data_IF_877082550462
#
_entry.id   IF_877082550462
#
_cell.length_a   1.000
_cell.length_b   1.000
_cell.length_c   1.000
_cell.angle_alpha   90.00
_cell.angle_beta   90.00
_cell.angle_gamma   90.00
#
_symmetry.space_group_name_H-M   'P 1'
#
loop_
_entity.id
_entity.type
_entity.pdbx_description
1 polymer ?
#
# COMPACT_ATOMS: atom_id res chain seq x y z
N UNK A 1 -15.37 -3.18 -8.71
CA UNK A 1 -15.01 -3.51 -7.49
C UNK A 1 -14.17 -2.20 -7.36
N UNK A 2 -14.07 -1.11 -6.61
CA UNK A 2 -13.30 0.06 -6.84
C UNK A 2 -12.32 -0.11 -6.22
N UNK A 3 -11.01 0.11 -6.94
CA UNK A 3 -9.53 0.19 -6.41
C UNK A 3 -9.44 1.18 -5.90
N UNK A 4 -8.63 0.99 -4.32
CA UNK A 4 -8.29 2.26 -3.56
C UNK A 4 -7.14 3.45 -4.89
N UNK A 5 -7.64 4.78 -4.63
CA UNK A 5 -6.12 5.57 -5.42
C UNK A 5 -5.06 5.15 -4.48
N UNK A 6 -4.00 6.06 -4.92
CA UNK A 6 -2.99 5.81 -4.81
C UNK A 6 -2.51 6.64 -3.25
N UNK A 7 -3.44 7.54 -3.48
CA UNK A 7 -3.10 8.54 -2.14
C UNK A 7 -3.48 7.82 -0.60
N UNK A 8 -4.76 7.39 -0.95
CA UNK A 8 -5.63 6.51 -0.30
C UNK A 8 -4.70 5.62 0.22
N UNK A 9 -4.36 4.39 -0.55
CA UNK A 9 -3.64 3.33 -0.15
C UNK A 9 -2.40 3.71 0.82
N UNK A 10 -1.52 4.45 -0.10
CA UNK A 10 -0.62 4.99 0.78
C UNK A 10 -0.53 5.44 2.00
N UNK A 11 -2.02 5.97 2.63
CA UNK A 11 -2.28 6.87 3.49
C UNK A 11 -2.75 5.66 4.81
N UNK A 12 -3.05 4.60 4.37
CA UNK A 12 -3.97 3.63 5.02
C UNK A 12 -2.28 2.57 5.32
N UNK A 13 -1.88 2.56 4.37
CA UNK A 13 -0.13 1.79 4.33
C UNK A 13 0.60 2.70 5.53
N UNK A 14 0.35 3.84 5.76
CA UNK A 14 1.38 4.42 6.82
C UNK A 14 1.18 4.56 8.13
N UNK A 15 -0.53 4.44 8.09
CA UNK A 15 -1.30 3.73 9.70
C UNK A 15 -1.16 2.87 10.12
N UNK A 16 -0.93 1.67 8.81
CA UNK A 16 -0.55 -0.11 9.02
C UNK A 16 0.99 0.18 9.50
N UNK A 17 1.49 0.70 8.76
CA UNK A 17 3.15 0.99 9.73
C UNK A 17 3.52 1.07 11.21
N UNK A 18 2.79 2.55 11.54
CA UNK A 18 2.47 3.14 12.52
C UNK A 18 2.17 2.20 13.82
N UNK A 19 0.70 1.87 13.09
CA UNK A 19 0.69 0.48 14.28
C UNK A 19 1.38 -0.80 14.77
N UNK A 20 1.79 -0.55 13.49
CA UNK A 20 2.75 -2.61 13.62
C UNK A 20 4.51 -1.91 14.44
N UNK A 21 4.99 -0.59 14.19
CA UNK A 21 6.11 0.09 15.36
C UNK A 21 5.73 0.47 16.51
N UNK A 22 4.29 0.72 16.66
CA UNK A 22 3.92 1.11 17.80
C UNK A 22 4.19 0.46 18.83
N UNK A 23 3.84 -0.99 18.40
CA UNK A 23 3.69 -2.38 19.47
C UNK A 23 1.94 -2.65 19.77
N UNK A 24 2.55 -3.23 20.97
CA UNK A 24 0.71 -2.97 21.96
C UNK A 24 0.01 -4.06 21.07
N UNK A 25 -0.23 -4.24 20.09
CA UNK A 25 -0.68 -5.65 19.18
C UNK A 25 -0.59 -7.16 19.85
N UNK A 26 -1.81 -7.72 19.67
CA UNK A 26 -1.88 -9.38 19.70
C UNK A 26 -0.92 -9.97 18.41
N UNK A 27 -0.33 -10.91 18.63
CA UNK A 27 -0.08 -11.45 17.41
C UNK A 27 -0.77 -11.45 16.53
N UNK A 28 -2.00 -11.90 16.69
CA UNK A 28 -3.09 -12.49 15.58
C UNK A 28 -3.11 -10.99 15.00
N UNK A 29 -3.80 -9.73 15.50
CA UNK A 29 -3.33 -8.43 15.11
C UNK A 29 -2.66 -7.42 14.55
N UNK A 30 -0.76 -8.10 14.67
CA UNK A 30 0.19 -7.85 14.09
C UNK A 30 0.25 -8.90 12.86
N UNK A 31 0.02 -9.66 12.79
CA UNK A 31 -0.85 -10.89 11.03
C UNK A 31 -1.57 -9.97 10.21
N UNK A 32 -2.16 -9.71 10.53
CA UNK A 32 -3.82 -9.05 10.42
C UNK A 32 -3.02 -7.20 9.89
N UNK A 33 -2.64 -7.06 10.54
CA UNK A 33 -2.04 -5.88 10.08
C UNK A 33 -0.81 -5.95 8.53
N UNK A 34 0.10 -6.73 9.01
CA UNK A 34 1.47 -7.22 8.12
C UNK A 34 0.28 -7.54 6.66
N UNK A 35 -0.39 -8.44 6.72
CA UNK A 35 -1.08 -8.84 5.88
C UNK A 35 -1.77 -8.01 4.66
N UNK A 36 -2.32 -7.19 5.61
CA UNK A 36 -2.94 -5.56 5.46
C UNK A 36 -2.31 -4.27 4.44
N UNK A 37 -0.97 -4.51 5.19
CA UNK A 37 0.27 -4.04 4.74
C UNK A 37 0.83 -3.89 3.24
N UNK A 38 0.83 -5.77 3.27
CA UNK A 38 1.51 -6.39 1.74
C UNK A 38 0.33 -6.14 0.73
N UNK A 39 -1.28 -5.59 1.28
CA UNK A 39 -2.25 -6.06 -0.15
C UNK A 39 -2.32 -4.32 -0.50
N UNK A 40 -1.86 -3.26 0.55
CA UNK A 40 -1.56 -1.88 0.54
C UNK A 40 -0.54 -1.73 -0.36
N UNK A 41 0.61 -2.00 -0.19
CA UNK A 41 1.82 -2.14 -0.49
C UNK A 41 1.90 -2.57 -2.65
N UNK A 42 1.09 -3.96 -2.97
CA UNK A 42 0.90 -4.38 -4.13
C UNK A 42 0.00 -3.41 -4.84
N UNK A 43 -1.00 -2.41 -3.99
CA UNK A 43 -1.69 -1.35 -5.01
C UNK A 43 -1.13 -0.44 -5.25
N UNK A 44 -0.64 0.14 -4.33
CA UNK A 44 0.92 1.10 -4.43
C UNK A 44 1.65 1.33 -5.49
N UNK A 45 2.32 -0.24 -5.90
CA UNK A 45 3.16 -0.42 -6.66
C UNK A 45 2.71 -0.83 -8.14
N UNK A 46 1.04 -1.00 -8.26
CA UNK A 46 0.65 -1.37 -9.24
C UNK A 46 0.31 0.02 -10.26
N UNK A 47 0.00 1.41 -9.25
CA UNK A 47 -0.38 2.50 -9.68
C UNK A 47 0.99 3.54 -9.68
N UNK A 48 2.35 2.73 -9.42
CA UNK A 48 3.52 3.35 -9.40
C UNK A 48 3.87 2.74 -10.79
N UNK A 49 3.68 1.66 -11.57
CA UNK A 49 4.21 0.67 -12.58
C UNK A 49 3.22 1.29 -13.71
N UNK A 50 1.88 1.76 -13.35
CA UNK A 50 1.12 2.26 -14.45
C UNK A 50 1.67 3.79 -14.84
N UNK A 51 1.83 4.82 -14.02
CA UNK A 51 2.73 5.70 -14.05
C UNK A 51 4.08 5.98 -15.11
N UNK A 52 4.81 5.00 -14.58
CA UNK A 52 6.18 4.62 -15.29
C UNK A 52 5.87 4.56 -16.43
N UNK A 53 4.94 3.41 -16.96
CA UNK A 53 4.80 3.46 -18.46
C UNK A 53 4.00 3.98 -19.41
N UNK A 54 3.03 5.17 -19.44
CA UNK A 54 2.77 5.93 -19.71
C UNK A 54 3.67 7.22 -19.39
N UNK A 55 4.77 7.38 -19.16
CA UNK A 55 5.72 8.54 -19.21
C UNK A 55 6.56 7.81 -19.91
N UNK A 56 7.09 6.18 -20.45
CA UNK A 56 7.58 5.83 -20.82
C UNK A 56 7.02 5.48 -22.63
N UNK A 57 6.05 5.74 -22.59
CA UNK A 57 5.13 6.11 -23.67
C UNK A 57 4.89 7.28 -24.39
N UNK A 58 4.61 8.10 -23.72
CA UNK A 58 5.29 9.66 -24.24
C UNK A 58 6.55 10.02 -24.44
N UNK A 59 7.04 9.02 -24.31
CA UNK A 59 8.89 9.40 -24.85
C UNK A 59 9.72 8.69 -26.18
N UNK A 60 8.66 7.39 -26.53
CA UNK A 60 8.72 7.14 -28.07
C UNK A 60 8.38 7.72 -29.45
#
# INVERSE_FOLDING_TARGET
>A
MTDLSYEQARAELATVVEKLESGGTTLEESLALWERGEELAVICQRWLDNARARLTADRG
#
